data_IF_297872049440
#
_entry.id   IF_297872049440
#
_cell.length_a   1.000
_cell.length_b   1.000
_cell.length_c   1.000
_cell.angle_alpha   90.00
_cell.angle_beta   90.00
_cell.angle_gamma   90.00
#
_symmetry.space_group_name_H-M   'P 1'
#
loop_
_entity.id
_entity.type
_entity.pdbx_description
1 polymer ?
#
# COMPACT_ATOMS: atom_id res chain seq x y z
N UNK A 1 -33.85 -22.90 22.20
CA UNK A 1 -33.56 -21.74 21.33
C UNK A 1 -33.43 -20.66 21.55
N UNK A 2 -32.28 -20.51 22.68
CA UNK A 2 -32.11 -19.60 23.57
C UNK A 2 -30.30 -18.60 23.65
N UNK A 3 -29.50 -19.83 23.20
CA UNK A 3 -28.31 -19.68 22.91
C UNK A 3 -27.50 -19.21 21.68
N UNK A 4 -28.39 -18.66 20.46
CA UNK A 4 -27.82 -18.15 19.41
C UNK A 4 -27.77 -16.43 19.26
N UNK A 5 -28.42 -15.78 20.31
CA UNK A 5 -28.31 -14.29 20.38
C UNK A 5 -27.44 -13.49 21.04
N UNK A 6 -26.60 -14.09 22.09
CA UNK A 6 -25.51 -13.74 22.58
C UNK A 6 -24.07 -13.45 21.97
N UNK A 7 -23.73 -14.24 20.77
CA UNK A 7 -22.36 -14.02 19.96
C UNK A 7 -22.29 -12.60 18.87
N UNK A 8 -23.81 -11.90 18.60
CA UNK A 8 -24.05 -10.96 17.88
C UNK A 8 -23.29 -9.34 18.59
N UNK A 9 -23.35 -9.23 20.02
CA UNK A 9 -22.80 -8.13 20.71
C UNK A 9 -21.83 -8.23 21.06
N UNK A 10 -20.54 -9.17 20.95
CA UNK A 10 -19.32 -9.08 21.11
C UNK A 10 -18.44 -8.64 19.76
N UNK A 11 -19.00 -8.41 18.55
CA UNK A 11 -18.42 -8.08 17.75
C UNK A 11 -18.33 -6.57 16.81
N UNK A 12 -19.58 -5.85 17.97
CA UNK A 12 -19.55 -4.23 18.11
C UNK A 12 -18.65 -3.72 19.46
N UNK A 13 -17.81 -4.43 20.05
CA UNK A 13 -17.71 -3.49 20.90
C UNK A 13 -16.10 -3.73 20.84
N UNK A 14 -15.72 -4.72 19.74
CA UNK A 14 -13.86 -4.86 19.70
C UNK A 14 -13.54 -4.00 18.61
N UNK A 15 -14.78 -2.97 18.24
CA UNK A 15 -14.75 -2.13 16.77
C UNK A 15 -13.55 -0.63 16.91
N UNK A 16 -14.33 -0.16 17.88
CA UNK A 16 -14.34 0.70 18.74
C UNK A 16 -13.11 1.29 19.26
N UNK A 17 -12.25 0.11 20.15
CA UNK A 17 -10.92 0.26 20.62
C UNK A 17 -9.72 0.60 19.70
N UNK A 18 -9.78 0.02 18.54
CA UNK A 18 -9.03 0.24 17.53
C UNK A 18 -8.72 1.36 16.49
N UNK A 19 -9.42 2.18 17.08
CA UNK A 19 -8.97 3.82 16.21
C UNK A 19 -8.47 4.94 17.14
N UNK A 20 -8.01 4.61 18.12
CA UNK A 20 -7.90 5.62 19.29
C UNK A 20 -6.21 5.57 19.10
N UNK A 21 -5.22 4.85 18.78
CA UNK A 21 -3.50 4.74 18.94
C UNK A 21 -3.08 4.85 17.65
N UNK A 22 -3.51 5.67 16.61
CA UNK A 22 -2.91 6.09 15.11
C UNK A 22 -2.53 7.46 14.85
N UNK A 23 -1.83 8.33 15.53
CA UNK A 23 -1.43 9.23 15.64
C UNK A 23 -0.06 10.09 16.25
N UNK A 24 0.95 8.94 16.36
CA UNK A 24 2.27 8.63 16.52
C UNK A 24 2.87 9.34 15.17
N UNK A 25 3.08 9.97 14.69
CA UNK A 25 3.95 10.66 13.24
C UNK A 25 6.02 10.19 13.56
N UNK A 26 6.09 9.11 12.95
CA UNK A 26 7.72 8.56 13.13
C UNK A 26 8.38 10.09 12.72
N UNK A 27 9.40 10.45 13.16
CA UNK A 27 10.47 11.12 12.85
C UNK A 27 11.49 10.37 12.40
N UNK A 28 11.46 11.54 11.24
CA UNK A 28 12.21 11.29 9.81
C UNK A 28 14.13 11.02 10.41
N UNK A 29 14.39 9.95 9.94
CA UNK A 29 15.57 9.73 10.59
C UNK A 29 16.57 10.96 9.35
N UNK A 30 17.54 11.54 10.15
CA UNK A 30 18.34 12.32 9.50
C UNK A 30 19.60 11.35 8.98
N UNK A 31 20.05 11.55 7.42
CA UNK A 31 20.56 10.59 6.45
C UNK A 31 21.89 10.45 7.13
N UNK A 32 23.38 9.76 7.30
CA UNK A 32 24.41 9.97 7.29
C UNK A 32 24.85 10.19 6.44
N UNK A 33 26.00 10.73 6.09
CA UNK A 33 26.80 10.74 4.88
C UNK A 33 27.52 9.73 4.84
N UNK A 34 27.59 9.18 4.03
CA UNK A 34 28.92 7.80 3.61
C UNK A 34 29.94 8.58 2.89
N UNK A 35 31.14 8.10 2.94
CA UNK A 35 32.30 8.69 2.27
C UNK A 35 32.27 8.06 1.01
N UNK A 36 32.62 8.55 0.01
CA UNK A 36 33.25 8.12 -1.51
C UNK A 36 34.19 7.39 -1.04
N UNK A 37 34.29 6.35 -1.46
CA UNK A 37 35.46 5.57 -1.85
C UNK A 37 35.96 5.03 -3.37
N UNK A 38 37.04 5.42 -3.92
CA UNK A 38 37.16 5.99 -5.15
C UNK A 38 37.25 4.79 -6.19
N UNK A 39 37.04 4.94 -7.36
CA UNK A 39 37.52 3.45 -8.91
C UNK A 39 38.90 3.04 -9.09
N UNK A 40 38.99 1.98 -9.36
CA UNK A 40 39.81 1.51 -9.69
C UNK A 40 40.01 1.06 -11.41
N UNK A 41 41.32 1.12 -11.52
CA UNK A 41 41.62 2.08 -13.10
C UNK A 41 40.87 0.08 -13.83
N UNK A 42 41.02 0.76 -15.12
CA UNK A 42 40.78 -0.15 -16.31
C UNK A 42 42.02 0.38 -17.55
N UNK A 43 42.22 -0.54 -17.78
CA UNK A 43 43.60 -0.50 -19.66
C UNK A 43 42.54 -1.05 -20.71
N UNK A 44 42.54 0.22 -21.36
CA UNK A 44 42.34 0.58 -22.69
C UNK A 44 42.22 -0.42 -23.77
N UNK A 45 41.70 -0.70 -24.70
CA UNK A 45 41.32 -0.70 -26.14
C UNK A 45 40.62 -0.02 -26.88
N UNK A 46 41.43 0.76 -27.78
CA UNK A 46 41.14 2.08 -28.70
C UNK A 46 40.20 1.51 -29.96
N UNK A 47 38.88 2.17 -30.62
CA UNK A 47 39.01 2.27 -31.62
C UNK A 47 38.04 3.26 -31.93
N UNK A 48 38.45 4.53 -32.77
CA UNK A 48 38.44 5.63 -33.28
C UNK A 48 37.03 5.87 -33.84
N UNK A 49 36.42 6.61 -33.28
CA UNK A 49 35.46 7.30 -34.40
C UNK A 49 34.95 8.82 -34.22
N UNK A 50 35.96 9.95 -35.40
CA UNK A 50 35.75 11.08 -35.38
C UNK A 50 33.92 11.36 -34.98
N UNK A 51 33.50 12.43 -35.18
CA UNK A 51 33.46 14.08 -35.21
C UNK A 51 32.17 14.87 -35.02
N UNK A 52 32.14 15.54 -33.87
CA UNK A 52 30.82 16.50 -34.03
C UNK A 52 31.01 17.20 -32.43
N UNK A 53 31.56 18.34 -32.84
CA UNK A 53 31.71 19.40 -32.03
C UNK A 53 30.71 20.57 -32.03
N UNK A 54 29.42 19.94 -30.58
CA UNK A 54 28.72 20.36 -30.10
C UNK A 54 28.81 21.23 -28.90
N UNK A 55 29.43 22.76 -29.04
CA UNK A 55 29.06 23.58 -27.77
C UNK A 55 28.54 23.47 -26.70
N UNK A 56 29.00 23.46 -25.43
CA UNK A 56 27.94 23.79 -24.30
C UNK A 56 28.01 24.88 -23.41
N UNK A 57 26.68 25.42 -23.34
CA UNK A 57 26.52 26.31 -22.44
C UNK A 57 26.37 25.85 -21.55
N UNK A 58 27.48 26.15 -20.01
CA UNK A 58 27.47 26.09 -19.04
C UNK A 58 26.23 27.44 -18.90
N UNK A 59 25.56 27.59 -17.65
CA UNK A 59 25.35 27.92 -16.89
C UNK A 59 24.85 27.71 -15.19
N UNK A 60 25.39 28.17 -14.05
CA UNK A 60 24.47 28.20 -13.02
C UNK A 60 24.92 27.44 -11.74
N UNK A 61 26.04 27.10 -11.13
CA UNK A 61 25.96 27.02 -9.33
C UNK A 61 25.17 27.67 -8.81
N UNK A 62 24.05 27.26 -8.54
CA UNK A 62 22.53 27.49 -7.34
C UNK A 62 22.65 27.35 -6.31
N UNK A 63 24.02 28.03 -4.96
CA UNK A 63 23.90 28.25 -3.98
C UNK A 63 22.54 28.04 -3.11
N UNK A 64 22.50 27.24 -2.36
CA UNK A 64 21.23 27.22 -1.58
C UNK A 64 22.08 27.72 -0.64
N UNK A 65 21.05 28.86 -0.22
CA UNK A 65 21.36 30.07 0.76
C UNK A 65 20.95 29.24 2.32
N UNK A 66 21.26 29.02 3.12
CA UNK A 66 20.85 28.88 4.26
C UNK A 66 20.54 30.02 5.24
N UNK A 67 19.36 30.23 5.13
CA UNK A 67 18.41 31.02 6.19
C UNK A 67 18.67 30.71 7.33
N UNK A 68 19.83 31.33 8.09
CA UNK A 68 20.29 31.41 9.66
C UNK A 68 19.32 32.23 9.90
N UNK A 69 19.14 31.73 10.83
CA UNK A 69 18.01 32.60 11.88
C UNK A 69 18.65 34.12 12.27
N UNK A 70 17.90 35.28 12.48
CA UNK A 70 18.39 36.70 12.24
C UNK A 70 18.47 37.42 13.52
N UNK A 71 19.80 36.87 13.98
CA UNK A 71 20.50 38.16 15.19
C UNK A 71 19.60 39.28 14.92
N UNK A 72 18.90 39.34 16.21
CA UNK A 72 18.25 40.55 16.49
C UNK A 72 19.27 42.03 16.91
N UNK A 73 19.56 42.65 16.05
CA UNK A 73 20.48 43.77 16.26
C UNK A 73 19.89 44.49 17.49
N UNK A 74 20.64 44.88 18.31
CA UNK A 74 20.44 45.36 19.77
C UNK A 74 20.81 46.99 19.34
N UNK A 75 20.22 47.73 19.36
CA UNK A 75 20.77 48.98 19.18
C UNK A 75 21.24 49.78 20.19
N UNK A 76 22.22 50.46 20.33
CA UNK A 76 23.03 50.89 20.63
C UNK A 76 22.53 52.11 21.28
N UNK A 77 22.80 52.17 22.92
CA UNK A 77 22.11 53.05 23.35
C UNK A 77 23.22 53.86 23.95
N UNK A 78 22.56 55.15 23.21
CA UNK A 78 23.99 56.39 23.63
C UNK A 78 24.36 56.61 25.22
N UNK A 79 25.46 57.04 25.51
CA UNK A 79 25.66 57.43 26.67
C UNK A 79 25.32 58.72 26.88
N UNK A 80 23.78 59.14 27.15
CA UNK A 80 23.14 60.08 27.59
C UNK A 80 24.11 60.72 28.68
N UNK A 81 25.17 61.54 28.83
CA UNK A 81 25.94 62.22 30.28
C UNK A 81 24.81 63.24 31.08
N UNK A 82 24.30 62.32 32.25
CA UNK A 82 23.34 63.16 32.67
C UNK A 82 23.99 64.04 33.95
N UNK A 83 23.62 65.16 34.29
CA UNK A 83 24.03 65.90 35.66
C UNK A 83 24.74 65.48 36.74
N UNK A 84 25.70 65.47 37.58
CA UNK A 84 25.26 64.99 38.85
C UNK A 84 24.55 66.35 39.53
N UNK A 85 23.98 65.80 39.92
CA UNK A 85 23.35 66.33 41.31
C UNK A 85 23.79 66.30 42.32
N UNK A 86 24.21 67.51 43.47
CA UNK A 86 24.34 67.59 44.28
C UNK A 86 23.49 66.70 45.61
N UNK A 87 23.77 65.34 46.04
CA UNK A 87 22.85 64.61 46.89
C UNK A 87 22.95 65.56 48.17
N UNK A 88 22.01 66.47 48.15
CA UNK A 88 21.61 67.29 49.16
C UNK A 88 21.06 66.37 50.37
N UNK A 89 22.27 66.16 51.77
CA UNK A 89 21.59 65.47 52.62
C UNK A 89 20.66 65.83 53.64
N UNK A 90 19.60 65.20 53.37
CA UNK A 90 18.67 64.69 53.64
C UNK A 90 18.54 63.65 54.95
N UNK A 91 19.26 63.59 55.88
CA UNK A 91 19.21 62.88 56.71
C UNK A 91 17.76 62.56 57.87
N UNK A 92 17.22 62.26 57.25
CA UNK A 92 15.88 61.62 57.45
C UNK A 92 16.29 61.41 58.90
N UNK A 93 15.52 61.70 59.61
CA UNK A 93 15.27 61.33 61.18
C UNK A 93 14.47 59.92 61.03
N UNK A 94 15.58 58.74 60.16
CA UNK A 94 14.57 57.60 60.31
C UNK A 94 14.30 57.11 61.68
N UNK A 95 12.95 57.27 61.75
CA UNK A 95 12.04 56.55 63.25
C UNK A 95 12.85 55.19 62.95
N UNK A 96 13.45 55.33 64.87
CA UNK A 96 14.18 53.43 65.12
C UNK A 96 13.46 52.72 65.03
N UNK A 97 12.26 53.02 65.13
CA UNK A 97 11.03 51.47 65.66
C UNK A 97 10.58 51.08 63.61
N UNK A 98 11.15 52.36 62.60
CA UNK A 98 11.14 51.36 61.29
C UNK A 98 12.34 50.72 60.53
N UNK A 99 12.88 51.32 61.32
CA UNK A 99 14.26 50.24 61.11
C UNK A 99 14.08 49.01 61.79
N UNK A 100 13.42 49.07 63.04
CA UNK A 100 13.12 47.70 63.36
C UNK A 100 12.41 47.12 62.79
N UNK A 101 11.27 47.63 62.66
CA UNK A 101 10.63 46.93 61.59
C UNK A 101 10.96 46.08 60.04
N UNK A 102 11.74 47.18 59.40
CA UNK A 102 12.26 46.97 58.32
C UNK A 102 13.52 45.58 58.58
N UNK A 103 14.09 45.20 59.34
CA UNK A 103 14.76 44.37 60.30
C UNK A 103 14.00 43.14 60.40
N UNK A 104 12.69 43.00 60.70
CA UNK A 104 12.23 42.16 61.44
C UNK A 104 11.53 41.36 60.05
N UNK A 105 11.58 42.36 58.73
CA UNK A 105 10.52 42.16 57.26
C UNK A 105 11.76 40.99 56.71
N UNK A 106 12.91 41.37 56.96
CA UNK A 106 14.44 40.92 56.22
C UNK A 106 14.54 39.34 57.10
N UNK A 107 14.22 39.41 58.06
CA UNK A 107 14.20 38.14 58.76
C UNK A 107 13.32 37.08 58.64
N UNK A 108 12.40 38.11 58.62
CA UNK A 108 11.61 36.53 58.20
C UNK A 108 11.47 36.27 56.88
N UNK A 109 11.49 37.72 55.55
CA UNK A 109 11.85 36.94 54.47
C UNK A 109 13.00 36.00 53.81
N UNK A 110 14.34 36.31 55.21
CA UNK A 110 15.33 35.10 55.10
C UNK A 110 14.68 33.63 55.39
N UNK A 111 13.92 33.58 56.58
CA UNK A 111 13.26 32.52 56.59
C UNK A 111 12.43 31.85 56.00
N UNK A 112 11.29 32.40 55.33
CA UNK A 112 10.58 31.99 54.04
C UNK A 112 11.55 31.28 52.95
N UNK A 113 13.18 32.53 53.03
CA UNK A 113 13.76 31.65 51.54
C UNK A 113 14.04 30.27 51.98
N UNK A 114 14.48 30.21 53.37
CA UNK A 114 15.32 28.92 53.44
C UNK A 114 14.07 27.78 53.59
N UNK A 115 12.59 27.93 54.24
CA UNK A 115 12.16 26.92 53.73
C UNK A 115 11.54 26.65 52.70
N UNK A 116 11.88 27.55 51.74
CA UNK A 116 11.59 27.42 50.20
C UNK A 116 12.40 26.42 49.53
N UNK A 117 13.79 26.46 49.82
CA UNK A 117 15.12 25.91 49.98
C UNK A 117 15.44 24.79 50.08
N UNK A 118 14.78 24.16 51.35
CA UNK A 118 14.59 23.24 51.74
C UNK A 118 13.38 22.33 51.41
N UNK A 119 12.30 22.96 50.61
CA UNK A 119 11.26 22.31 49.73
C UNK A 119 11.76 21.92 48.51
N UNK A 120 12.17 22.95 47.62
CA UNK A 120 13.01 22.38 46.95
C UNK A 120 13.89 21.25 46.68
N UNK A 121 14.16 21.25 47.51
CA UNK A 121 15.77 20.06 48.43
C UNK A 121 15.08 18.76 48.34
N UNK A 122 14.06 19.19 49.18
CA UNK A 122 12.99 17.68 49.13
C UNK A 122 12.89 16.88 48.04
N UNK A 123 11.63 18.29 47.43
CA UNK A 123 11.18 17.58 45.92
C UNK A 123 12.13 17.14 45.07
N UNK A 124 13.50 17.62 44.90
CA UNK A 124 14.56 17.48 44.09
C UNK A 124 14.62 15.66 44.59
N UNK A 125 14.82 15.41 45.81
CA UNK A 125 15.45 14.02 46.16
C UNK A 125 13.88 13.47 45.66
N UNK A 126 12.82 13.93 46.05
CA UNK A 126 11.52 12.57 45.85
C UNK A 126 11.62 12.09 44.21
N UNK A 127 12.15 13.19 43.00
CA UNK A 127 12.35 13.38 41.82
C UNK A 127 13.23 12.22 41.66
N UNK A 128 14.33 12.48 42.13
CA UNK A 128 15.61 11.24 42.08
C UNK A 128 15.42 10.16 42.42
N UNK A 129 14.22 9.69 43.16
CA UNK A 129 14.16 8.43 44.28
C UNK A 129 13.20 8.11 43.08
N UNK A 130 12.13 8.66 42.41
CA UNK A 130 10.86 8.41 41.89
C UNK A 130 12.09 7.79 40.34
N UNK A 131 12.67 8.85 40.10
CA UNK A 131 13.94 8.41 38.81
C UNK A 131 14.36 7.05 38.86
N UNK A 132 14.85 6.57 40.22
CA UNK A 132 15.67 5.66 40.32
C UNK A 132 14.80 3.63 40.49
N UNK A 133 13.68 4.69 40.85
CA UNK A 133 12.75 3.08 40.90
C UNK A 133 12.30 2.87 39.43
N UNK A 134 11.88 3.75 38.59
CA UNK A 134 11.61 3.97 37.48
C UNK A 134 12.71 3.10 36.45
N UNK A 135 13.99 3.35 36.67
CA UNK A 135 15.07 2.84 36.05
C UNK A 135 15.26 1.38 36.56
N UNK A 136 15.22 0.75 37.81
CA UNK A 136 15.01 -0.51 38.37
C UNK A 136 14.36 -1.36 37.69
N UNK A 137 12.89 -0.45 37.38
CA UNK A 137 11.40 -1.60 36.75
C UNK A 137 11.79 -1.45 35.34
N UNK A 138 12.55 -0.55 34.48
CA UNK A 138 13.02 -0.87 33.13
C UNK A 138 14.18 -1.92 32.93
N UNK A 139 15.51 -1.94 34.11
CA UNK A 139 15.75 -2.87 33.96
C UNK A 139 15.49 -4.55 34.05
N UNK A 140 14.43 -4.48 34.95
CA UNK A 140 13.93 -5.82 35.35
C UNK A 140 13.02 -6.71 34.75
N UNK A 141 12.28 -5.42 33.85
CA UNK A 141 11.56 -5.99 32.87
C UNK A 141 12.37 -6.27 31.51
N UNK A 142 13.45 -5.53 31.29
CA UNK A 142 14.45 -5.86 30.41
C UNK A 142 15.55 -7.24 30.62
N UNK A 143 15.61 -7.47 31.30
CA UNK A 143 15.71 -8.97 32.02
C UNK A 143 15.00 -9.92 31.92
N UNK A 144 13.58 -10.14 32.19
CA UNK A 144 12.83 -10.62 32.00
C UNK A 144 12.05 -10.80 30.23
N UNK A 145 12.61 -9.97 29.92
CA UNK A 145 12.37 -9.92 27.88
C UNK A 145 13.56 -11.08 27.31
N UNK A 146 14.89 -10.90 28.34
CA UNK A 146 15.77 -11.49 27.79
C UNK A 146 15.73 -12.88 28.19
N UNK A 147 15.38 -13.33 29.20
CA UNK A 147 15.20 -14.74 29.37
C UNK A 147 14.37 -15.75 29.53
N UNK A 148 12.90 -14.56 28.40
CA UNK A 148 12.22 -15.69 28.07
C UNK A 148 12.87 -16.05 26.08
N UNK A 149 13.89 -15.12 26.04
CA UNK A 149 14.06 -15.29 24.94
C UNK A 149 14.98 -16.22 24.35
N UNK A 150 16.17 -16.49 25.37
CA UNK A 150 16.85 -17.69 25.34
C UNK A 150 16.10 -18.65 25.60
N UNK A 151 15.06 -18.96 26.51
CA UNK A 151 14.19 -20.22 26.68
C UNK A 151 13.41 -20.15 25.40
N UNK A 152 12.84 -19.23 24.60
CA UNK A 152 12.16 -19.74 23.64
C UNK A 152 13.06 -19.95 22.32
N UNK A 153 14.39 -19.54 22.15
CA UNK A 153 15.82 -19.99 21.73
C UNK A 153 16.31 -21.70 21.58
N UNK A 154 16.16 -22.13 22.98
CA UNK A 154 16.35 -23.23 22.93
C UNK A 154 15.26 -24.27 23.14
N UNK A 155 14.30 -23.61 22.96
CA UNK A 155 12.56 -24.63 22.68
C UNK A 155 12.86 -24.57 21.11
N UNK A 156 13.21 -23.56 20.01
CA UNK A 156 13.83 -23.76 18.97
C UNK A 156 14.57 -24.65 18.59
N UNK A 157 15.99 -24.82 19.54
CA UNK A 157 16.96 -25.68 19.14
C UNK A 157 16.36 -27.32 19.35
N UNK A 158 16.17 -27.20 20.34
CA UNK A 158 15.20 -28.49 20.72
C UNK A 158 14.44 -29.00 19.22
N UNK A 159 13.48 -28.15 19.17
CA UNK A 159 12.79 -28.68 17.81
C UNK A 159 13.68 -28.82 16.71
N UNK A 160 14.11 -27.87 16.72
CA UNK A 160 15.46 -28.45 15.22
C UNK A 160 16.25 -29.89 15.21
N UNK A 161 16.67 -29.89 17.21
CA UNK A 161 17.13 -30.95 17.07
C UNK A 161 16.68 -32.63 16.99
N UNK A 162 15.30 -32.13 17.20
CA UNK A 162 14.74 -33.39 17.37
C UNK A 162 13.86 -34.41 15.82
N UNK A 163 14.78 -33.06 14.52
CA UNK A 163 14.58 -33.99 13.42
C UNK A 163 12.91 -34.24 12.94
N UNK A 164 12.34 -33.95 13.87
CA UNK A 164 10.67 -34.26 12.97
C UNK A 164 10.45 -33.22 12.29
N UNK A 165 10.99 -32.06 11.49
CA UNK A 165 10.64 -31.50 10.64
C UNK A 165 11.32 -32.21 9.43
N UNK A 166 12.46 -33.22 9.27
CA UNK A 166 12.33 -33.69 8.06
C UNK A 166 11.88 -34.74 7.21
N UNK A 167 10.73 -34.80 8.17
CA UNK A 167 9.40 -36.13 7.75
C UNK A 167 8.44 -35.48 6.64
N UNK A 168 7.77 -34.43 7.11
CA UNK A 168 6.79 -33.18 6.84
C UNK A 168 6.99 -32.92 5.98
N UNK A 169 8.24 -32.23 5.37
CA UNK A 169 8.65 -31.89 3.72
C UNK A 169 8.38 -32.92 2.89
N UNK A 170 9.12 -34.01 3.10
CA UNK A 170 8.97 -34.67 1.74
C UNK A 170 7.36 -35.75 1.32
N UNK A 171 6.83 -35.91 2.09
CA UNK A 171 5.22 -35.78 1.88
C UNK A 171 3.97 -34.32 1.22
N UNK A 172 5.08 -33.13 1.89
CA UNK A 172 4.03 -32.09 1.00
C UNK A 172 4.81 -31.80 -0.16
N UNK A 173 6.18 -32.18 -0.86
CA UNK A 173 6.42 -31.88 -1.87
C UNK A 173 5.88 -32.76 -2.84
N UNK A 174 5.43 -33.67 -2.77
CA UNK A 174 5.49 -34.91 -3.84
C UNK A 174 3.70 -34.03 -4.32
N UNK A 175 2.71 -33.68 -3.24
CA UNK A 175 1.81 -32.53 -3.94
C UNK A 175 1.55 -31.03 -4.27
N UNK A 176 2.83 -30.41 -4.18
CA UNK A 176 2.74 -29.71 -4.42
C UNK A 176 2.92 -28.75 -5.75
N UNK A 177 2.38 -28.32 -6.32
CA UNK A 177 1.83 -27.46 -7.87
C UNK A 177 3.30 -26.98 -7.99
N UNK A 178 3.84 -27.29 -8.99
CA UNK A 178 5.20 -26.99 -9.77
C UNK A 178 4.78 -25.33 -10.37
N UNK A 179 5.84 -24.10 -10.68
CA UNK A 179 5.91 -23.20 -11.27
C UNK A 179 5.71 -23.94 -12.42
N UNK A 180 5.15 -23.47 -13.82
CA UNK A 180 5.12 -23.60 -14.97
C UNK A 180 5.99 -22.57 -15.62
N UNK A 181 6.65 -23.05 -16.64
CA UNK A 181 8.07 -22.18 -17.42
C UNK A 181 7.57 -21.18 -17.90
N UNK A 182 7.91 -20.12 -17.77
CA UNK A 182 7.77 -19.08 -19.31
C UNK A 182 7.26 -18.11 -17.94
N UNK A 183 6.44 -16.64 -18.23
CA UNK A 183 5.98 -15.88 -18.20
C UNK A 183 4.38 -15.63 -18.07
N UNK A 184 3.73 -15.86 -17.05
CA UNK A 184 2.53 -15.79 -16.78
C UNK A 184 1.08 -14.52 -17.91
N UNK A 185 0.66 -15.07 -18.82
CA UNK A 185 -0.22 -14.35 -19.64
C UNK A 185 0.40 -14.37 -20.62
N UNK A 186 1.58 -14.41 -21.03
CA UNK A 186 2.44 -15.18 -22.64
C UNK A 186 2.42 -16.47 -22.94
N UNK A 187 2.72 -17.30 -22.12
CA UNK A 187 3.41 -18.37 -21.86
C UNK A 187 2.16 -19.47 -21.13
N UNK A 188 1.64 -18.70 -20.40
CA UNK A 188 0.50 -19.99 -19.69
C UNK A 188 -0.31 -19.31 -18.83
N UNK A 189 -1.79 -19.62 -18.65
CA UNK A 189 -2.42 -18.87 -18.34
C UNK A 189 -2.62 -19.19 -16.80
N UNK A 190 -2.50 -18.40 -15.28
CA UNK A 190 -2.35 -19.12 -13.94
C UNK A 190 -3.65 -19.49 -14.12
N UNK A 191 -4.73 -19.52 -14.29
CA UNK A 191 -5.78 -20.26 -14.21
C UNK A 191 -6.17 -21.45 -14.40
N UNK A 192 -5.61 -21.66 -15.59
CA UNK A 192 -5.43 -23.44 -16.45
C UNK A 192 -4.70 -24.20 -15.36
N UNK A 193 -3.13 -23.34 -15.09
CA UNK A 193 -2.27 -24.15 -14.39
C UNK A 193 -2.45 -24.29 -13.01
N UNK A 194 -3.33 -23.28 -12.05
CA UNK A 194 -4.54 -23.13 -10.90
C UNK A 194 -5.58 -24.67 -10.88
N UNK A 195 -5.80 -25.11 -12.30
CA UNK A 195 -6.61 -25.83 -12.37
C UNK A 195 -8.29 -25.53 -12.33
N UNK A 196 -8.38 -24.64 -12.45
CA UNK A 196 -9.83 -23.67 -12.36
C UNK A 196 -10.23 -23.32 -13.33
N UNK A 197 -9.73 -23.44 -14.25
CA UNK A 197 -10.49 -22.68 -15.73
C UNK A 197 -11.68 -23.76 -16.37
N UNK A 198 -12.02 -24.81 -15.54
CA UNK A 198 -12.86 -25.75 -16.25
C UNK A 198 -14.47 -25.99 -15.92
N UNK A 199 -15.08 -24.89 -15.02
CA UNK A 199 -16.37 -24.87 -14.36
C UNK A 199 -16.34 -23.29 -14.37
N UNK A 200 -17.79 -23.05 -14.07
CA UNK A 200 -18.27 -21.75 -13.50
C UNK A 200 -17.87 -21.58 -11.84
N UNK A 201 -18.33 -22.61 -11.37
CA UNK A 201 -18.17 -22.91 -9.82
C UNK A 201 -16.17 -22.63 -9.50
N UNK A 202 -15.55 -23.08 -10.36
CA UNK A 202 -14.29 -23.12 -10.21
C UNK A 202 -13.48 -21.71 -10.21
N UNK A 203 -13.91 -21.36 -11.44
CA UNK A 203 -14.02 -19.57 -12.11
C UNK A 203 -14.52 -18.60 -10.88
N UNK A 204 -15.41 -19.00 -9.74
CA UNK A 204 -16.01 -18.12 -9.21
C UNK A 204 -14.83 -18.57 -8.04
N UNK A 205 -14.02 -19.27 -7.73
CA UNK A 205 -13.51 -19.78 -6.58
C UNK A 205 -11.76 -18.56 -6.75
N UNK A 206 -11.55 -18.95 -8.42
CA UNK A 206 -10.33 -18.08 -8.84
C UNK A 206 -10.81 -16.83 -8.64
N UNK A 207 -11.90 -15.91 -9.06
CA UNK A 207 -12.31 -14.62 -8.72
C UNK A 207 -12.09 -14.21 -7.00
N UNK A 208 -12.72 -15.51 -6.55
CA UNK A 208 -12.75 -15.19 -4.47
C UNK A 208 -11.18 -14.94 -4.52
N UNK A 209 -10.34 -15.83 -5.19
CA UNK A 209 -9.02 -15.59 -4.54
C UNK A 209 -8.26 -14.48 -5.06
N UNK A 210 -8.45 -14.23 -6.58
CA UNK A 210 -7.73 -12.29 -7.04
C UNK A 210 -8.88 -11.65 -6.26
N UNK A 211 -10.02 -11.58 -5.83
CA UNK A 211 -10.69 -10.16 -4.77
C UNK A 211 -9.35 -10.59 -3.38
N UNK A 212 -9.35 -11.48 -2.94
CA UNK A 212 -9.00 -11.17 -1.37
C UNK A 212 -7.11 -11.03 -1.54
N UNK A 213 -6.77 -11.25 -2.89
CA UNK A 213 -5.30 -11.30 -3.03
C UNK A 213 -4.74 -9.22 -3.14
N UNK A 214 -5.64 -8.85 -3.76
CA UNK A 214 -5.88 -7.49 -4.00
C UNK A 214 -5.74 -6.75 -3.16
N UNK A 215 -6.92 -7.28 -1.79
CA UNK A 215 -7.50 -6.18 -0.86
C UNK A 215 -5.78 -6.44 0.30
N UNK A 216 -5.11 -8.23 0.32
CA UNK A 216 -4.39 -8.58 1.12
C UNK A 216 -3.13 -7.29 0.86
N UNK A 217 -2.82 -7.28 -0.70
CA UNK A 217 -1.61 -6.24 -0.90
C UNK A 217 -2.06 -4.83 -0.85
N UNK A 218 -3.30 -4.42 -1.21
CA UNK A 218 -3.52 -3.06 -0.40
C UNK A 218 -3.43 -2.57 0.82
N UNK A 219 -4.05 -3.71 1.65
CA UNK A 219 -4.15 -3.80 3.50
C UNK A 219 -2.44 -3.76 3.89
N UNK A 220 -1.80 -4.83 2.94
CA UNK A 220 -0.22 -4.79 3.77
C UNK A 220 0.54 -3.56 3.58
N UNK A 221 0.12 -2.40 2.71
CA UNK A 221 0.84 -1.09 2.41
C UNK A 221 2.00 -1.50 1.45
N UNK A 222 1.85 -2.60 1.43
CA UNK A 222 3.00 -2.72 -0.29
C UNK A 222 3.06 -2.10 -0.59
N UNK A 223 3.81 -1.26 -1.13
CA UNK A 223 4.11 -0.12 -2.59
C UNK A 223 4.01 -0.76 -3.65
N UNK A 224 2.99 -1.02 -4.83
CA UNK A 224 2.78 -1.01 -5.72
C UNK A 224 3.44 -0.55 -6.84
N UNK A 225 4.23 0.78 -6.68
CA UNK A 225 4.34 1.40 -7.44
C UNK A 225 6.03 1.16 -7.83
N UNK A 226 6.66 0.28 -7.18
CA UNK A 226 8.26 -0.32 -7.10
C UNK A 226 8.01 -1.55 -7.82
N UNK A 227 8.89 -2.08 -8.73
CA UNK A 227 8.80 -3.35 -9.40
C UNK A 227 8.53 -4.42 -8.28
N UNK A 228 8.38 -5.70 -9.03
CA UNK A 228 8.60 -6.72 -7.91
C UNK A 228 9.30 -7.24 -7.68
N UNK A 229 10.85 -7.25 -8.24
CA UNK A 229 11.68 -7.67 -7.89
C UNK A 229 12.54 -6.88 -6.67
N UNK A 230 12.21 -5.19 -6.57
CA UNK A 230 12.16 -4.28 -5.80
C UNK A 230 11.15 -4.35 -3.78
N UNK A 231 10.61 -5.05 -4.52
CA UNK A 231 9.65 -4.79 -2.64
C UNK A 231 10.09 -5.53 -1.87
N UNK A 232 10.71 -5.18 -0.52
CA UNK A 232 11.18 -5.98 0.30
C UNK A 232 10.34 -7.40 0.38
N UNK A 233 11.92 -8.46 0.77
CA UNK A 233 10.96 -9.84 0.85
C UNK A 233 10.14 -10.05 1.96
N UNK A 234 10.51 -9.28 3.13
CA UNK A 234 9.26 -9.52 4.58
C UNK A 234 7.99 -8.88 4.29
N UNK A 235 7.71 -7.74 3.37
CA UNK A 235 6.35 -7.61 2.70
C UNK A 235 5.44 -8.99 2.09
N UNK A 236 6.78 -9.84 1.28
CA UNK A 236 6.41 -10.61 0.28
C UNK A 236 6.08 -11.72 1.05
N UNK A 237 6.69 -12.40 2.40
CA UNK A 237 6.46 -12.69 3.07
C UNK A 237 5.49 -12.75 3.96
N UNK A 238 5.02 -11.66 4.33
CA UNK A 238 3.42 -11.49 5.20
C UNK A 238 2.59 -11.61 4.41
N UNK A 239 2.88 -11.14 3.07
CA UNK A 239 1.34 -11.01 2.16
C UNK A 239 1.35 -13.24 2.03
N UNK A 240 2.04 -13.87 1.68
CA UNK A 240 1.99 -14.89 1.38
C UNK A 240 1.67 -15.98 2.82
N UNK A 241 1.84 -15.64 3.53
CA UNK A 241 1.26 -15.80 5.06
C UNK A 241 -0.04 -15.51 5.21
N UNK A 242 -0.69 -14.60 4.76
CA UNK A 242 -1.89 -14.32 5.12
C UNK A 242 -2.78 -14.87 4.29
N UNK A 243 -2.16 -14.50 3.11
CA UNK A 243 -2.98 -15.28 1.67
C UNK A 243 -3.34 -16.83 2.27
N UNK A 244 -2.67 -17.54 2.10
CA UNK A 244 -2.61 -19.05 2.53
C UNK A 244 -3.24 -19.53 3.58
N UNK A 245 -3.56 -18.51 4.94
CA UNK A 245 -4.81 -18.40 6.11
C UNK A 245 -5.81 -18.21 5.86
N UNK A 246 -6.09 -17.45 4.70
CA UNK A 246 -7.40 -16.76 4.63
C UNK A 246 -7.51 -18.09 3.03
N UNK A 247 -7.28 -18.51 2.01
CA UNK A 247 -7.31 -19.23 0.88
C UNK A 247 -6.61 -20.63 1.52
N UNK A 248 -6.85 -21.35 2.23
CA UNK A 248 -6.09 -23.12 2.25
C UNK A 248 -5.71 -23.50 0.96
N UNK A 249 -5.80 -22.96 -0.39
CA UNK A 249 -6.10 -23.69 -1.28
C UNK A 249 -4.76 -23.15 -2.15
N UNK A 250 -4.58 -22.08 -1.77
CA UNK A 250 -3.28 -21.34 -2.14
C UNK A 250 -1.64 -22.29 -1.65
N UNK A 251 -1.76 -22.76 -0.20
CA UNK A 251 -0.87 -23.94 0.13
C UNK A 251 -0.06 -24.95 -1.07
N UNK A 252 -1.29 -25.23 -1.68
CA UNK A 252 -0.55 -26.43 -2.52
C UNK A 252 0.15 -26.01 -3.50
N UNK A 253 0.59 -24.37 -3.95
CA UNK A 253 1.38 -24.31 -4.78
C UNK A 253 2.55 -24.00 -4.19
N UNK A 254 4.05 -24.54 -5.11
CA UNK A 254 5.19 -24.37 -4.44
C UNK A 254 5.81 -23.18 -4.40
N UNK A 255 6.68 -22.80 -3.80
CA UNK A 255 6.84 -21.09 -3.30
C UNK A 255 5.88 -20.28 -3.42
N UNK A 256 4.22 -20.10 -3.42
CA UNK A 256 3.59 -19.44 -3.30
C UNK A 256 3.54 -18.70 -5.10
N UNK A 257 4.33 -19.52 -6.01
CA UNK A 257 4.12 -19.03 -7.53
C UNK A 257 3.23 -18.23 -8.06
N UNK A 258 1.55 -18.82 -7.52
CA UNK A 258 0.46 -18.84 -7.92
C UNK A 258 -0.22 -17.04 -7.32
N UNK A 259 0.11 -17.01 -6.17
CA UNK A 259 0.09 -15.97 -5.15
C UNK A 259 0.34 -14.78 -5.80
N UNK A 260 1.85 -15.15 -5.98
CA UNK A 260 3.12 -13.89 -6.73
C UNK A 260 2.40 -13.72 -7.85
N UNK A 261 2.58 -14.31 -8.81
CA UNK A 261 1.87 -13.78 -9.94
C UNK A 261 0.33 -13.01 -10.04
N UNK A 262 -0.35 -13.48 -9.17
CA UNK A 262 -1.87 -12.88 -9.46
C UNK A 262 -1.72 -11.39 -8.81
N UNK A 263 -0.48 -10.95 -7.57
CA UNK A 263 -0.40 -10.16 -7.36
C UNK A 263 0.04 -8.57 -8.23
N UNK A 264 1.48 -9.71 -8.94
CA UNK A 264 2.17 -9.13 -10.27
C UNK A 264 1.33 -8.51 -11.10
N UNK A 265 0.57 -9.09 -11.79
CA UNK A 265 -0.48 -8.94 -12.61
C UNK A 265 -1.56 -7.51 -11.87
N UNK A 266 -1.87 -7.93 -10.96
CA UNK A 266 -2.46 -6.68 -10.37
C UNK A 266 -1.54 -5.26 -10.17
N UNK A 267 -0.70 -5.52 -9.50
CA UNK A 267 0.91 -4.09 -9.74
C UNK A 267 1.13 -3.68 -11.28
N UNK A 268 1.18 -5.11 -11.93
CA UNK A 268 1.41 -3.89 -13.32
C UNK A 268 -0.01 -3.51 -13.60
N UNK A 269 -1.22 -3.56 -14.20
CA UNK A 269 -2.62 -3.31 -14.26
C UNK A 269 -2.78 -1.84 -13.24
N UNK A 270 -2.57 -2.06 -12.02
CA UNK A 270 -2.69 -0.80 -11.25
C UNK A 270 -1.68 -0.01 -12.02
N UNK A 271 -0.42 0.29 -12.25
CA UNK A 271 0.35 1.13 -12.73
C UNK A 271 -0.19 1.50 -14.15
N UNK A 272 -0.28 0.91 -14.85
CA UNK A 272 -0.94 0.96 -16.15
C UNK A 272 -1.89 2.25 -16.06
N UNK A 273 -2.72 1.70 -14.97
CA UNK A 273 -4.06 2.84 -14.85
C UNK A 273 -3.64 4.54 -14.06
N UNK A 274 -2.59 3.75 -13.27
CA UNK A 274 -2.07 5.27 -13.17
C UNK A 274 -1.42 6.69 -13.79
N UNK A 275 -0.64 5.17 -14.87
CA UNK A 275 -0.03 6.27 -15.79
C UNK A 275 -0.59 7.06 -16.58
N UNK A 276 -1.70 5.94 -16.91
CA UNK A 276 -2.92 6.31 -18.28
C UNK A 276 -3.91 7.76 -17.68
N UNK A 277 -3.80 7.80 -16.07
CA UNK A 277 -4.46 8.85 -15.85
C UNK A 277 -3.56 10.12 -15.36
N UNK A 278 -2.22 9.99 -15.71
CA UNK A 278 -0.92 10.82 -15.25
C UNK A 278 -0.89 11.16 -13.56
N UNK A 279 -1.40 10.11 -13.12
CA UNK A 279 -1.18 9.94 -11.09
C UNK A 279 0.30 9.73 -10.53
N UNK A 280 0.74 8.96 -11.79
CA UNK A 280 1.81 8.40 -11.72
C UNK A 280 3.04 8.94 -12.54
N UNK A 281 4.50 9.26 -12.33
CA UNK A 281 5.22 9.50 -13.61
C UNK A 281 5.71 8.65 -14.44
N UNK A 282 5.59 8.39 -15.58
CA UNK A 282 6.06 7.79 -16.23
C UNK A 282 7.55 7.88 -16.20
N UNK A 283 8.44 6.52 -15.64
CA UNK A 283 9.58 6.33 -15.98
C UNK A 283 10.25 6.71 -17.16
N UNK A 284 11.40 7.94 -17.07
CA UNK A 284 11.93 8.20 -18.03
C UNK A 284 11.93 7.41 -19.49
N UNK A 285 12.87 6.43 -19.27
CA UNK A 285 13.01 5.33 -20.14
C UNK A 285 11.35 5.00 -21.43
N UNK A 286 10.69 5.06 -20.41
CA UNK A 286 8.90 4.92 -21.53
C UNK A 286 8.42 6.86 -21.59
N UNK A 287 9.57 7.77 -21.40
CA UNK A 287 9.04 9.14 -21.90
C UNK A 287 7.97 8.89 -23.53
N UNK A 288 8.83 8.47 -24.14
CA UNK A 288 8.72 8.31 -25.75
C UNK A 288 7.51 7.92 -25.75
N UNK A 289 7.23 6.72 -25.18
CA UNK A 289 5.96 6.30 -25.55
C UNK A 289 4.62 6.92 -25.23
N UNK A 290 4.51 7.66 -23.90
CA UNK A 290 3.73 8.79 -23.67
C UNK A 290 3.20 9.59 -24.96
N UNK A 291 4.55 10.07 -25.67
CA UNK A 291 4.00 10.92 -26.61
C UNK A 291 3.75 10.35 -28.09
N UNK A 292 4.12 9.07 -28.24
CA UNK A 292 3.36 8.17 -29.06
C UNK A 292 2.19 7.72 -28.99
N UNK A 293 1.61 7.56 -27.54
CA UNK A 293 0.23 7.10 -27.26
C UNK A 293 -0.52 8.13 -27.57
N UNK A 294 -0.32 9.36 -27.07
CA UNK A 294 -1.00 10.55 -27.32
C UNK A 294 -1.22 11.11 -28.19
N UNK A 295 -0.33 10.67 -29.48
CA UNK A 295 -0.59 11.13 -30.64
C UNK A 295 -1.47 10.15 -31.85
N UNK A 296 -1.86 8.63 -30.73
CA UNK A 296 -2.31 7.73 -31.53
C UNK A 296 -3.97 8.40 -31.14
N UNK A 297 -4.70 8.81 -31.91
CA UNK A 297 -6.32 9.03 -32.00
C UNK A 297 -6.85 7.84 -31.48
N UNK A 298 -7.70 7.84 -30.48
CA UNK A 298 -8.18 6.79 -29.84
C UNK A 298 -9.26 6.22 -30.67
N UNK A 299 -10.11 7.13 -31.19
CA UNK A 299 -10.82 6.77 -31.80
C UNK A 299 -11.40 6.41 -33.06
N UNK A 300 -9.87 6.28 -33.42
CA UNK A 300 -9.06 5.14 -34.39
C UNK A 300 -9.05 3.53 -34.90
N UNK A 301 -9.16 3.74 -33.17
CA UNK A 301 -8.84 2.09 -32.63
C UNK A 301 -10.14 1.13 -33.55
N UNK A 302 -9.04 0.03 -33.72
CA UNK A 302 -9.58 -1.30 -34.67
C UNK A 302 -10.83 -1.73 -33.72
N UNK A 303 -10.78 -2.23 -32.18
CA UNK A 303 -11.87 -2.32 -31.52
C UNK A 303 -12.89 -1.57 -31.92
N UNK A 304 -13.18 -0.09 -31.62
CA UNK A 304 -14.20 0.86 -31.10
C UNK A 304 -15.00 0.34 -32.76
N UNK A 305 -14.23 0.30 -33.86
CA UNK A 305 -14.57 -0.05 -35.56
C UNK A 305 -15.08 -1.50 -35.44
N UNK A 306 -14.82 -2.53 -34.65
CA UNK A 306 -15.27 -3.44 -34.69
C UNK A 306 -16.60 -3.61 -33.67
N UNK A 307 -16.57 -3.02 -32.64
CA UNK A 307 -17.53 -2.99 -31.70
C UNK A 307 -19.15 -1.73 -32.88
N UNK A 308 -18.28 -0.82 -33.41
CA UNK A 308 -19.39 -0.54 -34.03
C UNK A 308 -20.23 -1.85 -35.27
N UNK A 309 -19.66 -2.34 -35.76
CA UNK A 309 -19.62 -3.11 -36.70
C UNK A 309 -20.74 -4.45 -36.70
N UNK A 310 -19.89 -4.73 -35.27
CA UNK A 310 -20.83 -5.52 -34.44
C UNK A 310 -21.99 -5.09 -33.93
N UNK A 311 -22.55 -3.82 -33.28
CA UNK A 311 -23.48 -2.95 -33.25
C UNK A 311 -24.60 -3.03 -34.45
N UNK A 312 -23.90 -2.71 -35.64
CA UNK A 312 -24.25 -2.33 -36.65
C UNK A 312 -25.47 -3.88 -37.21
N UNK A 313 -24.50 -5.03 -37.22
CA UNK A 313 -24.75 -5.92 -37.96
C UNK A 313 -25.97 -6.32 -36.66
N UNK A 314 -25.98 -6.60 -35.63
CA UNK A 314 -27.57 -6.56 -34.40
C UNK A 314 -28.28 -6.28 -34.89
N UNK A 315 -28.01 -4.49 -34.99
CA UNK A 315 -29.49 -3.38 -35.22
C UNK A 315 -29.93 -4.10 -36.48
N UNK A 316 -29.36 -5.07 -37.41
CA UNK A 316 -29.74 -5.14 -38.88
C UNK A 316 -30.84 -6.85 -38.37
N UNK A 317 -30.28 -7.54 -37.91
CA UNK A 317 -30.70 -8.60 -37.04
C UNK A 317 -31.95 -8.41 -36.49
N UNK A 318 -31.95 -7.50 -35.19
CA UNK A 318 -33.06 -7.07 -35.00
C UNK A 318 -34.52 -6.32 -35.46
N UNK A 319 -33.97 -5.45 -36.56
CA UNK A 319 -34.50 -4.90 -37.68
C UNK A 319 -35.24 -5.87 -38.33
N UNK A 320 -34.83 -7.36 -39.07
CA UNK A 320 -34.90 -8.12 -39.32
C UNK A 320 -36.14 -8.95 -38.89
N UNK A 321 -35.52 -8.94 -37.42
CA UNK A 321 -36.67 -9.91 -37.04
C UNK A 321 -38.06 -9.06 -36.64
N UNK A 322 -38.11 -7.77 -36.26
CA UNK A 322 -39.21 -7.07 -36.11
C UNK A 322 -40.08 -6.91 -37.57
N UNK A 323 -39.25 -7.14 -38.88
CA UNK A 323 -39.97 -7.10 -39.93
C UNK A 323 -40.47 -8.21 -40.44
N UNK A 324 -39.90 -9.55 -39.96
CA UNK A 324 -40.65 -10.48 -40.22
C UNK A 324 -42.28 -10.82 -39.56
N UNK A 325 -41.75 -10.53 -37.52
CA UNK A 325 -42.64 -10.24 -36.56
C UNK A 325 -44.22 -9.32 -37.33
N UNK A 326 -43.86 -8.55 -37.97
CA UNK A 326 -44.94 -7.44 -38.17
C UNK A 326 -45.40 -8.14 -39.77
N UNK A 327 -44.88 -9.03 -40.44
CA UNK A 327 -45.26 -9.44 -41.19
C UNK A 327 -45.98 -10.41 -41.20
N UNK A 328 -46.07 -11.36 -40.33
CA UNK A 328 -46.31 -12.44 -39.70
C UNK A 328 -48.13 -12.32 -38.82
N UNK A 329 -47.87 -10.62 -38.49
CA UNK A 329 -49.27 -10.46 -38.15
C UNK A 329 -50.19 -9.55 -39.04
N UNK A 330 -49.75 -9.59 -40.47
CA UNK A 330 -50.19 -9.25 -41.72
C UNK A 330 -50.88 -9.68 -42.53
N UNK A 331 -50.34 -11.14 -42.06
CA UNK A 331 -50.90 -12.41 -42.86
C UNK A 331 -52.11 -12.99 -42.26
N UNK A 332 -52.22 -13.03 -40.74
CA UNK A 332 -53.20 -13.19 -40.11
C UNK A 332 -54.23 -12.34 -39.83
N UNK A 333 -54.06 -11.37 -40.44
CA UNK A 333 -55.38 -10.42 -40.46
C UNK A 333 -56.39 -10.54 -42.44
N UNK A 334 -55.85 -11.50 -42.84
CA UNK A 334 -56.50 -11.79 -44.30
C UNK A 334 -57.13 -12.93 -43.78
N UNK A 335 -57.36 -13.81 -43.41
CA UNK A 335 -58.34 -15.14 -42.88
C UNK A 335 -59.67 -15.30 -42.69
N UNK A 336 -60.03 -13.95 -42.49
CA UNK A 336 -61.57 -13.51 -42.05
C UNK A 336 -62.41 -13.02 -43.16
N UNK A 337 -62.43 -12.79 -44.83
CA UNK A 337 -63.40 -12.96 -45.19
C UNK A 337 -63.42 -14.13 -47.01
N UNK A 338 -62.85 -14.99 -46.69
CA UNK A 338 -63.31 -16.23 -46.93
C UNK A 338 -63.61 -17.28 -46.73
N UNK A 339 -64.29 -17.31 -46.31
CA UNK A 339 -65.36 -18.69 -45.64
C UNK A 339 -66.31 -18.69 -46.90
N UNK A 340 -66.21 -19.81 -47.93
CA UNK A 340 -66.91 -19.96 -48.90
C UNK A 340 -66.25 -21.03 -49.76
N UNK A 341 -66.71 -22.88 -49.58
CA UNK A 341 -66.81 -23.34 -50.32
C UNK A 341 -65.00 -23.89 -50.58
N UNK A 342 -64.77 -25.28 -50.06
CA UNK A 342 -64.37 -26.15 -50.74
C UNK A 342 -63.27 -27.55 -50.40
N UNK A 343 -63.39 -28.01 -50.08
CA UNK A 343 -63.07 -29.33 -49.92
C UNK A 343 -61.90 -30.30 -49.72
N UNK A 344 -62.42 -31.30 -48.86
CA UNK A 344 -61.39 -32.23 -48.77
C UNK A 344 -60.42 -32.55 -49.98
N UNK A 345 -59.14 -32.85 -49.74
CA UNK A 345 -57.80 -34.00 -50.08
C UNK A 345 -56.79 -34.37 -48.92
N UNK A 346 -57.46 -35.68 -48.19
CA UNK A 346 -56.30 -36.17 -47.83
C UNK A 346 -55.13 -36.98 -48.82
N UNK A 347 -54.06 -36.47 -48.29
CA UNK A 347 -52.68 -37.00 -48.77
C UNK A 347 -51.50 -36.67 -48.27
N UNK A 348 -50.89 -37.23 -47.36
CA UNK A 348 -50.03 -38.42 -47.46
C UNK A 348 -48.75 -38.32 -48.27
N UNK A 349 -47.67 -38.45 -46.81
CA UNK A 349 -46.18 -37.81 -47.51
C UNK A 349 -46.01 -37.93 -46.42
N UNK A 350 -45.00 -39.49 -45.82
CA UNK A 350 -43.55 -39.39 -45.04
C UNK A 350 -42.41 -39.04 -46.25
N UNK A 351 -41.83 -38.31 -45.26
CA UNK A 351 -40.59 -38.49 -46.26
C UNK A 351 -39.11 -37.84 -45.17
N UNK A 352 -37.96 -38.64 -45.43
CA UNK A 352 -36.68 -38.82 -44.20
C UNK A 352 -36.33 -37.58 -44.09
N UNK A 353 -35.36 -37.39 -42.83
CA UNK A 353 -34.55 -37.66 -42.69
C UNK A 353 -33.05 -37.32 -43.56
N UNK A 354 -32.77 -35.84 -42.89
CA UNK A 354 -31.26 -35.69 -43.06
C UNK A 354 -30.24 -35.17 -41.65
N UNK A 355 -29.13 -35.73 -41.65
CA UNK A 355 -28.28 -35.68 -40.84
C UNK A 355 -27.33 -34.30 -40.40
N UNK A 356 -26.97 -34.22 -39.49
CA UNK A 356 -25.77 -34.20 -38.79
C UNK A 356 -24.79 -33.70 -39.65
N UNK A 357 -23.92 -32.05 -39.03
CA UNK A 357 -22.64 -31.42 -38.96
C UNK A 357 -22.35 -30.73 -38.02
N UNK A 358 -21.92 -31.53 -36.73
CA UNK A 358 -21.21 -31.44 -35.98
C UNK A 358 -19.43 -30.60 -36.81
N UNK A 359 -19.41 -29.41 -36.84
CA UNK A 359 -18.22 -29.20 -37.42
C UNK A 359 -17.50 -28.26 -36.30
N UNK A 360 -16.64 -29.41 -35.40
CA UNK A 360 -15.22 -28.85 -34.60
C UNK A 360 -14.44 -28.24 -35.60
N UNK A 361 -14.36 -27.41 -34.97
CA UNK A 361 -13.24 -26.30 -35.22
C UNK A 361 -12.44 -25.55 -33.80
N UNK A 362 -11.67 -26.76 -33.69
CA UNK A 362 -10.24 -26.32 -32.71
C UNK A 362 -9.34 -27.02 -32.38
N UNK A 363 -7.98 -26.35 -33.39
CA UNK A 363 -6.87 -26.82 -33.10
C UNK A 363 -5.82 -26.15 -33.20
#
# INVERSE_FOLDING_TARGET
>A
MVLVTLNHHYHRLTLLHSMANSYTAPLRPQSKTIPQTGPPAAPRKSTTNENTLIQQPSPGARQNRVHGPQARANPQATPTSRPVEPLQRNIVNLDIDSIEKQMQLLRDQLAQAKEHEENLFRERTRDDDNLAEKLAATQASLERALALNVELNERLQAVQASGANEHIDKDVEDKSITRPKGNAGQHFSIQVEMKLASSKSKMSIYKGIQRCLRELAIRSGMNWELAWADIPSEEKVKLYRTARKQHPYLSKFRNDWATEEIVKQFFKNKRKNHYRNGWLAVPERYAHMADVSSKRNPAGSRTKTARKVFDERQRKRDQQRHREEVAALEDDAHEDEEMADGEDNEDGGEDEGEAGNDGDIYA
#
